data_IF_630044827902
#
_entry.id   IF_630044827902
#
_cell.length_a   1.000
_cell.length_b   1.000
_cell.length_c   1.000
_cell.angle_alpha   90.00
_cell.angle_beta   90.00
_cell.angle_gamma   90.00
#
_symmetry.space_group_name_H-M   'P 1'
#
loop_
_entity.id
_entity.type
_entity.pdbx_description
1 polymer ?
#
# COMPACT_ATOMS: atom_id res chain seq x y z
N UNK A 1 -8.04 -3.29 14.00
CA UNK A 1 -7.26 -2.44 13.57
C UNK A 1 -5.44 -2.08 13.77
N UNK A 2 -5.57 -2.68 12.07
CA UNK A 2 -3.58 -2.39 12.25
C UNK A 2 -2.77 -1.05 11.56
N UNK A 3 -1.89 -1.03 12.92
CA UNK A 3 -0.84 -0.03 12.77
C UNK A 3 0.20 -0.29 11.77
N UNK A 4 0.83 0.79 11.24
CA UNK A 4 2.02 0.80 10.64
C UNK A 4 2.84 2.08 11.52
N UNK A 5 4.21 2.11 11.53
CA UNK A 5 4.87 3.16 12.19
C UNK A 5 5.48 3.24 11.21
N UNK A 6 6.03 4.71 11.27
CA UNK A 6 6.44 5.46 9.97
C UNK A 6 6.84 6.84 11.00
N UNK A 7 8.36 6.85 10.09
CA UNK A 7 8.99 8.55 10.94
C UNK A 7 8.58 8.74 12.42
N UNK A 8 8.84 7.21 13.11
CA UNK A 8 9.23 7.18 14.85
C UNK A 8 7.32 7.51 15.07
N UNK A 9 6.33 7.53 14.30
CA UNK A 9 4.88 8.08 14.39
C UNK A 9 4.22 6.53 14.38
N UNK A 10 2.78 6.07 14.67
CA UNK A 10 2.16 4.95 14.31
C UNK A 10 0.82 5.68 13.41
N UNK A 11 1.06 5.15 12.74
CA UNK A 11 -0.08 5.18 11.51
C UNK A 11 -1.30 4.13 11.77
N UNK A 12 -2.40 4.38 11.96
CA UNK A 12 -4.13 3.62 10.92
C UNK A 12 -3.60 3.14 9.78
N UNK A 13 -3.81 1.88 9.44
CA UNK A 13 -3.98 1.56 8.18
C UNK A 13 -5.31 0.86 7.30
N UNK A 14 -5.63 1.83 6.48
CA UNK A 14 -7.05 1.68 5.94
C UNK A 14 -6.73 1.23 4.55
N UNK A 15 -7.76 0.51 3.96
CA UNK A 15 -7.98 -0.02 2.54
C UNK A 15 -8.69 0.35 1.84
N UNK A 16 -8.84 0.19 1.09
CA UNK A 16 -10.66 -0.08 -0.53
C UNK A 16 -9.53 -0.25 -1.79
N UNK A 17 -9.96 -0.28 -2.45
CA UNK A 17 -9.70 -0.62 -3.89
C UNK A 17 -9.77 0.38 -4.81
N UNK A 18 -8.76 0.31 -6.18
CA UNK A 18 -9.23 1.30 -7.01
C UNK A 18 -10.01 0.66 -7.59
N UNK A 19 -10.50 1.09 -9.03
CA UNK A 19 -10.93 0.99 -10.24
C UNK A 19 -10.90 0.02 -10.76
N UNK A 20 -9.37 -0.58 -10.64
CA UNK A 20 -8.88 -2.03 -11.78
C UNK A 20 -8.98 -2.98 -10.61
N UNK A 21 -8.91 -2.78 -9.36
CA UNK A 21 -9.12 -3.26 -8.19
C UNK A 21 -8.08 -3.41 -7.35
N UNK A 22 -7.21 -3.28 -7.81
CA UNK A 22 -5.82 -3.05 -7.23
C UNK A 22 -5.82 -2.42 -5.47
N UNK A 23 -4.62 -2.73 -4.81
CA UNK A 23 -5.32 -1.71 -3.37
C UNK A 23 -4.92 -0.24 -3.08
N UNK A 24 -5.84 0.27 -2.95
CA UNK A 24 -5.54 1.71 -2.10
C UNK A 24 -5.76 1.90 -0.59
N UNK A 25 -4.43 2.27 -0.38
CA UNK A 25 -4.10 2.10 1.26
C UNK A 25 -3.54 3.68 1.57
N UNK A 26 -4.64 3.84 2.89
CA UNK A 26 -4.35 5.20 3.83
C UNK A 26 -3.11 5.04 5.14
N UNK A 27 -2.87 5.78 5.56
CA UNK A 27 -2.47 5.70 5.98
C UNK A 27 -2.61 7.22 7.67
N UNK A 28 -3.52 6.75 8.64
CA UNK A 28 -3.89 7.70 9.31
C UNK A 28 -3.59 8.14 10.71
N UNK A 29 -2.95 9.67 11.16
CA UNK A 29 -2.44 9.23 12.57
C UNK A 29 -3.61 10.94 13.42
N UNK A 30 -4.33 10.04 13.92
CA UNK A 30 -5.51 11.03 14.51
C UNK A 30 -4.37 12.20 14.97
N UNK A 31 -3.37 11.82 15.84
CA UNK A 31 -3.36 12.68 16.96
C UNK A 31 -2.86 13.94 16.47
N UNK A 32 -2.07 13.76 15.14
CA UNK A 32 -1.19 14.89 14.57
C UNK A 32 -1.77 15.20 13.37
N UNK A 33 -2.89 14.89 13.08
CA UNK A 33 -4.13 15.14 12.14
C UNK A 33 -3.24 14.67 10.50
N UNK A 34 -2.82 14.14 10.47
CA UNK A 34 -1.73 13.34 8.85
C UNK A 34 -2.13 12.22 8.64
N UNK A 35 -2.43 12.95 7.27
CA UNK A 35 -3.08 11.41 6.38
C UNK A 35 -1.92 11.07 5.03
N UNK A 36 -1.57 10.09 5.21
CA UNK A 36 -0.44 9.73 3.97
C UNK A 36 -1.08 8.51 2.88
N UNK A 37 -1.39 8.92 1.75
CA UNK A 37 -1.72 8.14 0.76
C UNK A 37 -0.61 7.18 0.29
N UNK A 38 -0.42 5.79 0.83
CA UNK A 38 0.59 5.19 0.73
C UNK A 38 0.79 4.51 -0.40
N UNK A 39 -0.37 4.09 -1.23
CA UNK A 39 -0.54 3.56 -2.60
C UNK A 39 -1.39 4.23 -3.61
N UNK A 40 -0.90 4.48 -4.79
CA UNK A 40 -1.31 5.62 -5.97
C UNK A 40 -1.90 4.57 -7.10
N UNK A 41 -2.44 5.10 -7.80
CA UNK A 41 -3.00 4.64 -8.68
C UNK A 41 -2.48 4.92 -10.17
N UNK A 42 -1.31 4.21 -10.99
CA UNK A 42 -1.04 4.82 -12.34
C UNK A 42 -2.37 3.82 -13.65
N UNK A 43 -3.31 3.91 -14.10
CA UNK A 43 -4.32 2.92 -14.50
C UNK A 43 -3.64 2.43 -15.74
N UNK A 44 -2.36 3.03 -16.40
CA UNK A 44 -2.11 2.67 -17.25
C UNK A 44 -0.65 1.71 -16.82
N UNK A 45 -0.26 1.44 -15.66
CA UNK A 45 1.01 0.78 -15.54
C UNK A 45 0.55 -0.80 -15.65
N UNK A 46 1.52 -1.96 -15.89
CA UNK A 46 1.48 -2.75 -16.00
C UNK A 46 2.55 -3.66 -15.02
N UNK A 47 1.89 -4.25 -13.94
CA UNK A 47 2.28 -4.82 -13.43
C UNK A 47 2.39 -6.27 -13.17
N UNK A 48 3.68 -7.14 -12.66
CA UNK A 48 3.78 -8.68 -12.81
C UNK A 48 2.37 -9.49 -12.69
N UNK A 49 1.51 -8.74 -11.95
CA UNK A 49 0.48 -9.39 -11.06
C UNK A 49 -0.55 -9.24 -11.79
N UNK A 50 -0.82 -8.13 -12.95
CA UNK A 50 -1.80 -8.71 -13.58
C UNK A 50 -1.70 -9.21 -14.85
N UNK A 51 -1.03 -10.12 -14.63
CA UNK A 51 -0.74 -11.78 -15.49
C UNK A 51 -0.74 -12.72 -15.00
N UNK A 52 -0.86 -12.15 -13.21
CA UNK A 52 -0.97 -13.59 -12.55
C UNK A 52 -2.69 -14.27 -12.77
N UNK A 53 -2.77 -15.56 -12.85
CA UNK A 53 -4.19 -16.19 -12.57
C UNK A 53 -5.07 -16.03 -11.66
N UNK A 54 -4.11 -15.64 -10.06
CA UNK A 54 -4.76 -15.52 -8.89
C UNK A 54 -5.42 -14.35 -8.70
N UNK A 55 -6.36 -13.59 -8.69
CA UNK A 55 -7.01 -12.64 -8.71
C UNK A 55 -6.81 -11.80 -7.20
N UNK A 56 -6.78 -12.86 -6.04
CA UNK A 56 -6.53 -12.62 -4.67
C UNK A 56 -4.91 -11.75 -4.64
N UNK A 57 -3.71 -12.33 -5.33
CA UNK A 57 -2.19 -11.43 -5.47
C UNK A 57 -2.74 -10.41 -6.05
N UNK A 58 -3.75 -10.02 -7.46
CA UNK A 58 -3.98 -8.46 -7.95
C UNK A 58 -4.53 -7.70 -7.11
N UNK A 59 -5.63 -8.28 -6.04
CA UNK A 59 -6.28 -7.23 -5.51
C UNK A 59 -5.70 -6.85 -3.82
N UNK A 60 -4.35 -7.53 -3.50
CA UNK A 60 -3.42 -7.24 -2.79
C UNK A 60 -1.84 -6.20 -3.42
N UNK A 61 -1.82 -6.21 -4.87
CA UNK A 61 -0.88 -5.60 -5.34
C UNK A 61 -1.53 -3.71 -5.90
N UNK A 62 -0.38 -3.21 -5.48
CA UNK A 62 -0.63 -1.67 -5.96
C UNK A 62 1.01 -0.96 -6.07
N UNK A 63 1.02 0.30 -6.59
CA UNK A 63 2.36 0.97 -6.60
C UNK A 63 2.56 1.74 -4.88
N UNK A 64 3.76 1.71 -4.98
CA UNK A 64 3.87 2.39 -3.35
C UNK A 64 4.11 3.89 -3.77
N UNK A 65 3.40 4.87 -2.61
CA UNK A 65 3.39 6.63 -3.27
C UNK A 65 4.75 7.31 -3.17
N UNK A 66 5.28 7.65 -3.39
CA UNK A 66 5.80 8.95 -2.60
C UNK A 66 5.36 9.46 -1.37
N UNK A 67 6.05 9.81 -0.19
CA UNK A 67 5.73 10.16 0.57
C UNK A 67 6.94 11.07 1.24
N UNK A 68 6.57 12.41 1.45
CA UNK A 68 7.36 13.30 1.69
C UNK A 68 8.05 12.89 2.58
N UNK A 69 9.91 13.69 2.18
CA UNK A 69 10.94 13.50 3.14
C UNK A 69 11.52 11.99 3.52
N UNK A 70 10.80 10.86 2.57
CA UNK A 70 10.99 9.37 2.50
C UNK A 70 11.56 9.10 1.40
N UNK A 71 12.44 8.61 1.00
CA UNK A 71 12.86 7.56 -0.45
C UNK A 71 12.09 6.42 -0.56
N UNK A 72 11.84 5.57 -1.87
CA UNK A 72 10.90 4.74 -1.65
C UNK A 72 12.05 3.14 -1.01
N UNK A 73 13.14 3.51 -1.03
CA UNK A 73 13.64 2.12 -0.71
C UNK A 73 13.59 2.26 0.80
N UNK A 74 13.52 3.52 1.49
CA UNK A 74 13.79 3.10 2.89
C UNK A 74 12.02 3.09 3.16
N UNK A 75 11.17 3.34 2.03
CA UNK A 75 9.70 3.32 2.75
C UNK A 75 9.32 1.74 2.48
N UNK A 76 10.05 1.24 1.72
CA UNK A 76 10.03 0.23 0.92
C UNK A 76 10.38 -1.37 2.16
N UNK A 77 11.71 -0.86 2.40
CA UNK A 77 12.21 -1.35 3.59
C UNK A 77 11.61 -1.06 5.15
N UNK A 78 11.02 -0.71 5.14
CA UNK A 78 9.98 -0.05 6.64
C UNK A 78 9.07 -1.21 6.46
N UNK A 79 8.31 -1.01 5.58
CA UNK A 79 7.12 -2.08 5.34
C UNK A 79 7.51 -3.69 5.30
N UNK A 80 9.06 -3.73 5.00
CA UNK A 80 8.70 -5.51 4.73
C UNK A 80 9.16 -5.71 6.37
N UNK A 81 10.57 -4.75 6.85
CA UNK A 81 10.54 -5.04 8.63
C UNK A 81 9.65 -5.13 9.18
N UNK A 82 8.30 -4.80 8.74
CA UNK A 82 7.26 -4.65 9.59
C UNK A 82 5.90 -6.00 9.14
N UNK A 83 6.48 -6.60 8.51
CA UNK A 83 5.52 -7.78 7.49
C UNK A 83 4.28 -7.07 7.08
N UNK A 84 4.55 -5.80 6.58
CA UNK A 84 2.98 -5.26 6.07
C UNK A 84 3.18 -5.76 4.09
N UNK A 85 3.93 -6.00 3.59
CA UNK A 85 4.30 -6.63 2.52
C UNK A 85 5.30 -7.10 1.85
N UNK A 86 5.27 -7.82 0.91
CA UNK A 86 6.18 -9.13 0.47
C UNK A 86 7.51 -8.03 0.00
N UNK A 87 8.95 -9.24 0.54
CA UNK A 87 10.31 -8.69 0.08
C UNK A 87 10.39 -8.95 -1.67
N UNK A 88 9.50 -8.73 -2.38
CA UNK A 88 9.52 -8.22 -3.75
C UNK A 88 8.55 -7.69 -4.57
N UNK A 89 9.35 -6.61 -5.33
CA UNK A 89 9.06 -5.71 -6.22
C UNK A 89 8.37 -6.33 -7.63
N UNK A 90 7.36 -5.96 -8.00
CA UNK A 90 6.54 -6.28 -9.37
C UNK A 90 6.41 -5.69 -10.02
N UNK A 91 7.28 -4.56 -10.15
CA UNK A 91 7.58 -3.56 -11.46
C UNK A 91 7.83 -2.42 -11.12
N UNK A 92 8.65 -1.88 -11.78
CA UNK A 92 8.65 -0.44 -11.30
C UNK A 92 8.47 0.74 -12.77
N UNK A 93 7.20 1.75 -12.04
CA UNK A 93 7.05 2.93 -13.13
C UNK A 93 7.58 3.81 -12.97
N UNK A 94 7.65 4.52 -13.72
CA UNK A 94 8.22 6.04 -14.02
C UNK A 94 7.61 6.85 -14.92
N UNK A 95 6.91 7.97 -14.13
CA UNK A 95 5.82 8.95 -13.93
C UNK A 95 6.40 10.06 -14.13
N UNK A 96 6.45 11.22 -14.89
CA UNK A 96 7.12 12.70 -14.77
C UNK A 96 8.40 12.00 -14.18
N UNK A 97 8.96 12.98 -12.93
CA UNK A 97 10.56 12.70 -11.93
C UNK A 97 9.99 11.74 -10.78
N UNK A 98 8.95 10.94 -11.00
CA UNK A 98 8.91 9.40 -9.70
C UNK A 98 9.39 8.69 -10.41
N UNK A 99 9.66 7.61 -9.46
CA UNK A 99 9.45 5.88 -9.28
C UNK A 99 9.13 5.63 -9.05
N UNK A 100 7.65 4.71 -8.99
CA UNK A 100 6.41 4.03 -8.58
C UNK A 100 6.77 2.42 -8.40
N UNK A 101 7.07 1.97 -7.33
CA UNK A 101 7.59 0.63 -6.72
C UNK A 101 6.28 -0.31 -6.81
N UNK A 102 6.22 -1.21 -7.95
CA UNK A 102 4.61 -2.59 -7.50
C UNK A 102 5.31 -3.36 -6.32
N UNK A 103 4.07 -3.39 -5.56
CA UNK A 103 4.61 -3.94 -4.12
C UNK A 103 3.18 -5.22 -4.13
N UNK A 104 3.36 -5.94 -3.41
CA UNK A 104 2.57 -6.72 -2.53
C UNK A 104 2.43 -6.82 -1.23
N UNK A 105 0.91 -6.04 -0.92
CA UNK A 105 0.72 -6.52 0.50
C UNK A 105 0.29 -7.84 1.29
N UNK A 106 1.35 -8.35 1.66
CA UNK A 106 1.13 -9.38 2.97
C UNK A 106 -0.66 -10.01 3.03
N UNK A 107 -1.29 -11.47 2.75
CA UNK A 107 -2.45 -11.62 3.14
C UNK A 107 -3.19 -11.27 4.24
N UNK A 108 -1.74 -11.28 5.29
CA UNK A 108 -2.30 -11.70 7.07
C UNK A 108 -2.51 -10.03 7.40
N UNK A 109 -1.34 -9.09 6.91
CA UNK A 109 -1.83 -7.82 7.00
C UNK A 109 -2.63 -6.56 6.42
N UNK A 110 -2.83 -7.03 5.05
CA UNK A 110 -3.84 -6.56 4.08
C UNK A 110 -5.59 -6.89 4.92
N UNK A 111 -5.87 -8.33 5.78
CA UNK A 111 -6.43 -9.05 6.30
C UNK A 111 -6.82 -7.68 7.26
N UNK A 112 -5.98 -7.55 8.14
CA UNK A 112 -6.19 -6.78 9.48
C UNK A 112 -6.50 -5.20 8.83
N UNK A 113 -6.18 -4.67 8.13
CA UNK A 113 -6.72 -2.92 7.58
C UNK A 113 -8.20 -3.45 7.33
N UNK A 114 -8.66 -1.99 8.49
CA UNK A 114 -9.96 -1.44 8.12
C UNK A 114 -10.19 -1.44 6.63
N UNK A 115 -11.58 -1.29 6.09
CA UNK A 115 -11.69 -1.03 4.88
C UNK A 115 -13.24 0.22 5.17
N UNK A 116 -12.81 1.46 4.10
CA UNK A 116 -13.66 2.34 4.52
C UNK A 116 -15.17 1.98 4.01
N UNK A 117 -16.09 2.08 5.40
CA UNK A 117 -17.26 1.86 4.98
C UNK A 117 -18.03 0.25 5.13
N UNK A 118 -17.01 -0.64 5.61
CA UNK A 118 -17.36 -1.64 5.78
C UNK A 118 -17.85 -1.77 8.13
N UNK A 119 -18.83 -1.52 7.88
CA UNK A 119 -19.40 -1.31 9.61
C UNK A 119 -18.74 -2.75 9.69
N UNK A 120 -18.41 -3.25 11.06
CA UNK A 120 -18.10 -4.43 11.62
C UNK A 120 -19.40 -5.38 11.74
N UNK A 121 -19.59 -6.27 11.06
CA UNK A 121 -20.73 -7.06 11.56
C UNK A 121 -20.32 -7.83 12.41
N UNK A 122 -21.12 -7.26 13.57
CA UNK A 122 -20.84 -7.92 15.41
C UNK A 122 -21.99 -9.17 15.07
#
# INVERSE_FOLDING_TARGET
MFKIKLFGKQYKAIKDYYLNGRAAVWLINDKDEEIIQLTVNIPTAMLMTDFDEDPKVSSRSSLLNHVDFMDYDTLHEALVKQNVIEDETIGMIKQGHHVYNGIIFKEESFNKMERIGSKEVI
#
